data_IF_420947924239
#
_entry.id   IF_420947924239
#
_cell.length_a   1.000
_cell.length_b   1.000
_cell.length_c   1.000
_cell.angle_alpha   90.00
_cell.angle_beta   90.00
_cell.angle_gamma   90.00
#
_symmetry.space_group_name_H-M   'P 1'
#
loop_
_entity.id
_entity.type
_entity.pdbx_description
1 polymer ?
#
# COMPACT_ATOMS: atom_id res chain seq x y z
N UNK A 1 5.98 12.70 -1.73
CA UNK A 1 5.43 12.38 -0.78
C UNK A 1 5.15 13.04 0.01
N UNK A 2 4.61 14.02 -0.48
CA UNK A 2 3.42 15.07 -0.30
C UNK A 2 2.13 15.30 0.37
N UNK A 3 1.55 13.25 0.84
CA UNK A 3 0.29 13.40 1.40
C UNK A 3 0.30 11.74 2.87
N UNK A 4 1.37 12.37 3.61
CA UNK A 4 1.08 11.59 4.87
C UNK A 4 -0.29 12.23 5.63
N UNK A 5 -1.44 10.87 5.20
CA UNK A 5 -2.55 10.89 5.87
C UNK A 5 -2.46 10.93 7.01
N UNK A 6 -2.88 12.19 7.80
CA UNK A 6 -2.97 11.27 9.56
C UNK A 6 -4.58 10.92 9.54
N UNK A 7 -4.30 9.81 10.67
CA UNK A 7 -5.29 9.05 10.52
C UNK A 7 -5.62 9.38 11.90
N UNK A 8 -7.32 9.24 12.84
CA UNK A 8 -7.84 9.23 13.48
C UNK A 8 -8.06 8.17 14.45
N UNK A 9 -8.67 8.13 16.01
CA UNK A 9 -8.10 7.01 16.40
C UNK A 9 -8.93 5.72 16.32
N UNK A 10 -10.20 6.38 15.25
CA UNK A 10 -11.03 5.16 15.17
C UNK A 10 -10.65 4.40 13.66
N UNK A 11 -10.27 5.52 12.80
CA UNK A 11 -9.34 4.92 11.42
C UNK A 11 -8.25 4.17 11.87
N UNK A 12 -7.47 4.33 12.84
CA UNK A 12 -6.00 3.66 13.06
C UNK A 12 -6.47 2.21 13.78
N UNK A 13 -7.16 2.16 14.51
CA UNK A 13 -8.40 1.01 14.90
C UNK A 13 -8.75 0.31 13.60
N UNK A 14 -9.38 0.32 12.68
CA UNK A 14 -9.82 -0.04 11.76
C UNK A 14 -8.40 -0.58 10.64
N UNK A 15 -7.57 0.22 10.78
CA UNK A 15 -6.42 -0.51 9.87
C UNK A 15 -5.14 -0.96 10.75
N UNK A 16 -5.45 -1.15 11.78
CA UNK A 16 -4.84 -2.24 13.04
C UNK A 16 -5.41 -3.48 12.88
N UNK A 17 -6.84 -3.49 12.39
CA UNK A 17 -7.77 -4.64 12.09
C UNK A 17 -7.26 -5.17 10.98
N UNK A 18 -7.54 -4.76 9.60
CA UNK A 18 -6.96 -4.63 7.99
C UNK A 18 -4.79 -5.58 8.52
N UNK A 19 -4.23 -4.70 9.05
CA UNK A 19 -2.63 -5.36 9.21
C UNK A 19 -2.88 -6.50 10.34
N UNK A 20 -3.32 -7.17 10.97
CA UNK A 20 -3.52 -8.13 11.48
C UNK A 20 -4.01 -9.50 10.61
N UNK A 21 -4.87 -9.32 9.89
CA UNK A 21 -5.35 -9.94 8.86
C UNK A 21 -4.85 -10.33 8.12
N UNK A 22 -3.85 -9.39 7.84
CA UNK A 22 -2.71 -9.29 6.33
C UNK A 22 -1.69 -10.01 7.26
N UNK A 23 -1.29 -9.85 8.43
CA UNK A 23 0.08 -10.79 8.63
C UNK A 23 -0.25 -12.36 9.29
N UNK A 24 -1.79 -12.61 9.59
CA UNK A 24 -2.74 -14.21 9.80
C UNK A 24 -2.10 -14.19 8.55
N UNK A 25 -2.55 -14.13 7.06
CA UNK A 25 -2.62 -14.67 5.76
C UNK A 25 -0.75 -14.95 5.69
N UNK A 26 -0.22 -14.07 6.18
CA UNK A 26 1.59 -14.66 6.47
C UNK A 26 1.72 -15.80 7.15
N UNK A 27 1.16 -16.58 8.00
CA UNK A 27 1.18 -17.22 9.15
C UNK A 27 1.91 -16.64 10.48
N UNK A 28 1.50 -15.35 10.57
CA UNK A 28 1.30 -14.37 11.60
C UNK A 28 3.01 -14.09 11.52
N UNK A 29 3.70 -14.10 10.38
CA UNK A 29 5.16 -13.58 10.33
C UNK A 29 5.05 -12.13 10.03
N UNK A 30 5.33 -10.89 10.50
CA UNK A 30 4.83 -9.87 10.74
C UNK A 30 5.86 -9.07 9.93
N UNK A 31 7.12 -9.80 9.57
CA UNK A 31 8.46 -8.99 8.79
C UNK A 31 8.43 -9.62 7.42
N UNK A 32 7.82 -10.54 7.48
CA UNK A 32 7.31 -11.43 5.86
C UNK A 32 6.18 -10.72 5.22
N UNK A 33 5.25 -10.11 6.33
CA UNK A 33 4.59 -9.59 5.59
C UNK A 33 4.95 -8.19 4.95
N UNK A 34 5.47 -7.29 5.93
CA UNK A 34 6.15 -5.97 5.78
C UNK A 34 6.47 -6.18 4.74
N UNK A 35 7.38 -7.10 4.19
CA UNK A 35 8.12 -7.11 3.01
C UNK A 35 7.22 -7.36 1.69
N UNK A 36 6.62 -8.37 1.71
CA UNK A 36 5.26 -8.30 0.39
C UNK A 36 4.30 -6.84 0.60
N UNK A 37 4.21 -6.48 1.67
CA UNK A 37 3.41 -5.15 1.35
C UNK A 37 4.06 -4.35 0.83
N UNK A 38 5.48 -3.79 0.99
CA UNK A 38 5.89 -2.91 0.39
C UNK A 38 6.54 -3.44 -0.91
N UNK A 39 6.26 -4.50 -1.57
CA UNK A 39 6.36 -5.44 -2.84
C UNK A 39 5.32 -4.89 -3.73
N UNK A 40 4.40 -5.17 -2.74
CA UNK A 40 2.63 -4.88 -3.66
C UNK A 40 2.18 -3.19 -3.84
N UNK A 41 2.99 -2.34 -2.43
CA UNK A 41 2.99 -0.49 -2.68
C UNK A 41 3.46 -0.42 -3.94
N UNK A 42 5.02 -0.20 -4.18
CA UNK A 42 5.77 -0.69 -5.06
C UNK A 42 4.97 -1.00 -6.81
N UNK A 43 4.44 -2.01 -6.71
CA UNK A 43 3.90 -2.06 -8.03
C UNK A 43 2.67 -1.86 -8.16
N UNK A 44 1.91 -1.32 -6.98
CA UNK A 44 0.82 -0.28 -7.26
C UNK A 44 1.27 1.47 -7.63
N UNK A 45 2.27 1.37 -7.15
CA UNK A 45 2.73 2.79 -7.51
C UNK A 45 3.34 2.90 -9.03
N UNK A 46 3.45 1.76 -9.66
CA UNK A 46 4.18 1.45 -10.96
C UNK A 46 2.96 1.81 -11.78
N UNK A 47 2.08 0.91 -11.59
CA UNK A 47 0.75 1.04 -12.23
C UNK A 47 -0.15 2.14 -12.21
N UNK A 48 -0.08 2.98 -10.90
CA UNK A 48 -0.27 4.55 -10.99
C UNK A 48 0.12 5.31 -11.72
N UNK A 49 1.28 5.25 -11.75
CA UNK A 49 2.47 6.11 -12.79
C UNK A 49 2.44 5.72 -14.73
N UNK A 50 2.15 4.59 -14.63
CA UNK A 50 1.88 3.83 -16.01
C UNK A 50 0.46 4.74 -15.87
N UNK A 51 -1.01 4.68 -15.50
CA UNK A 51 -2.33 5.35 -15.63
C UNK A 51 -2.30 6.77 -15.72
N UNK A 52 -1.08 7.58 -14.88
CA UNK A 52 -0.96 8.72 -15.06
C UNK A 52 -0.29 9.40 -16.36
N UNK A 53 0.88 8.77 -16.71
CA UNK A 53 1.54 8.84 -17.04
C UNK A 53 0.63 9.69 -18.78
N UNK A 54 0.90 11.32 -19.08
CA UNK A 54 0.66 11.48 -20.00
C UNK A 54 0.48 10.91 -21.53
N UNK A 55 -0.26 10.24 -22.36
CA UNK A 55 -0.61 9.68 -23.34
C UNK A 55 0.78 10.78 -24.74
N UNK A 56 1.60 10.35 -24.59
CA UNK A 56 2.50 10.80 -25.69
C UNK A 56 1.85 10.87 -27.12
N UNK A 57 1.10 12.09 -27.53
CA UNK A 57 0.99 12.24 -28.87
C UNK A 57 1.93 12.08 -29.87
N UNK A 58 2.29 10.92 -30.38
CA UNK A 58 3.08 10.84 -31.33
C UNK A 58 2.64 11.64 -32.52
N UNK A 59 3.33 13.44 -32.70
CA UNK A 59 3.30 13.72 -33.49
C UNK A 59 3.97 13.44 -34.37
#
# INVERSE_FOLDING_TARGET
MDHIVRLDSRQEAALQVIAERFIAAHKGDPVKALKEMIVLTGHLQDRLDALTAPRKVMR
#
